data_IF_136759588693
#
_entry.id   IF_136759588693
#
_cell.length_a   1.000
_cell.length_b   1.000
_cell.length_c   1.000
_cell.angle_alpha   90.00
_cell.angle_beta   90.00
_cell.angle_gamma   90.00
#
_symmetry.space_group_name_H-M   'P 1'
#
loop_
_entity.id
_entity.type
_entity.pdbx_description
1 polymer ?
#
# COMPACT_ATOMS: atom_id res chain seq x y z
N UNK A 1 1.34 43.05 -25.88
CA UNK A 1 -0.04 42.06 -25.44
C UNK A 1 0.39 40.61 -26.34
N UNK A 2 0.81 40.51 -27.43
CA UNK A 2 1.38 39.44 -28.11
C UNK A 2 2.48 38.69 -27.14
N UNK A 3 3.43 39.70 -26.64
CA UNK A 3 4.43 38.93 -26.28
C UNK A 3 4.21 38.48 -24.28
N UNK A 4 3.26 38.93 -23.57
CA UNK A 4 2.92 38.48 -22.42
C UNK A 4 2.06 37.55 -22.39
N UNK A 5 1.28 36.97 -23.60
CA UNK A 5 0.75 36.06 -23.03
C UNK A 5 1.41 34.82 -24.11
N UNK A 6 2.32 34.71 -25.00
CA UNK A 6 3.00 33.98 -25.11
C UNK A 6 3.72 33.48 -24.10
N UNK A 7 4.53 34.54 -23.28
CA UNK A 7 5.43 34.25 -21.98
C UNK A 7 3.91 33.44 -20.92
N UNK A 8 2.93 33.62 -20.60
CA UNK A 8 1.94 32.62 -19.72
C UNK A 8 2.11 31.35 -20.17
N UNK A 9 1.69 31.35 -21.40
CA UNK A 9 1.78 29.94 -21.99
C UNK A 9 2.93 29.08 -22.11
N UNK A 10 4.13 29.90 -21.95
CA UNK A 10 5.54 29.08 -22.20
C UNK A 10 5.26 28.70 -20.81
N UNK A 11 5.03 29.45 -19.62
CA UNK A 11 5.53 29.27 -18.00
C UNK A 11 3.84 28.20 -17.62
N UNK A 12 3.34 28.04 -18.19
CA UNK A 12 2.18 27.19 -18.20
C UNK A 12 2.34 25.78 -18.77
N UNK A 13 2.88 25.96 -19.92
CA UNK A 13 3.28 24.23 -20.59
C UNK A 13 4.64 23.94 -20.33
N UNK A 14 5.16 24.52 -19.37
CA UNK A 14 6.35 24.37 -18.44
C UNK A 14 6.17 23.69 -17.12
N UNK A 15 5.12 24.13 -16.71
CA UNK A 15 4.23 23.63 -15.71
C UNK A 15 3.65 21.96 -15.69
N UNK A 16 2.87 22.16 -16.45
CA UNK A 16 2.48 21.11 -17.41
C UNK A 16 3.36 20.13 -17.64
N UNK A 17 4.59 19.93 -18.31
CA UNK A 17 5.51 19.15 -18.54
C UNK A 17 6.26 18.67 -17.48
N UNK A 18 5.97 19.52 -16.28
CA UNK A 18 7.02 18.88 -15.16
C UNK A 18 6.11 17.89 -14.32
N UNK A 19 4.68 18.65 -14.20
CA UNK A 19 3.87 17.86 -13.51
C UNK A 19 3.69 16.30 -14.51
N UNK A 20 3.43 16.30 -14.75
CA UNK A 20 3.23 14.63 -16.58
C UNK A 20 4.75 14.11 -16.10
N UNK A 21 5.91 14.62 -15.76
CA UNK A 21 7.32 13.93 -15.69
C UNK A 21 7.07 13.22 -14.32
N UNK A 22 6.48 13.54 -13.20
CA UNK A 22 6.33 13.28 -11.89
C UNK A 22 5.43 12.15 -12.06
N UNK A 23 4.57 12.50 -12.83
CA UNK A 23 3.51 11.74 -13.34
C UNK A 23 4.26 9.95 -13.37
N UNK A 24 4.58 10.11 -14.62
CA UNK A 24 5.68 9.48 -15.42
C UNK A 24 6.74 8.60 -14.33
N UNK A 25 6.85 9.45 -13.71
CA UNK A 25 8.13 8.70 -12.66
C UNK A 25 7.50 8.05 -12.03
N UNK A 26 6.31 7.89 -11.30
CA UNK A 26 5.92 6.66 -10.20
C UNK A 26 5.14 5.88 -10.81
N UNK A 27 4.66 5.89 -12.49
CA UNK A 27 3.87 4.75 -13.45
C UNK A 27 4.90 3.54 -13.35
N UNK A 28 6.46 3.42 -12.97
CA UNK A 28 7.14 2.60 -13.57
C UNK A 28 7.94 1.93 -12.20
N UNK A 29 7.22 2.46 -10.66
CA UNK A 29 7.48 1.65 -9.53
C UNK A 29 6.99 0.18 -9.26
N UNK A 30 7.88 -0.57 -8.99
CA UNK A 30 7.72 -2.12 -8.38
C UNK A 30 8.07 -2.50 -7.19
N UNK A 31 7.56 -3.86 -6.47
CA UNK A 31 7.61 -4.12 -5.34
C UNK A 31 9.65 -4.76 -5.56
N UNK A 32 9.90 -4.90 -6.06
CA UNK A 32 11.60 -5.20 -5.73
C UNK A 32 12.31 -3.46 -5.51
N UNK A 33 11.70 -2.37 -6.21
CA UNK A 33 12.08 -0.89 -5.67
C UNK A 33 12.12 -1.13 -4.27
N UNK A 34 10.67 -1.40 -3.55
CA UNK A 34 10.25 -1.34 -2.17
C UNK A 34 11.16 -2.54 -1.56
N UNK A 35 11.71 -3.09 -1.79
CA UNK A 35 12.69 -4.06 -1.31
C UNK A 35 14.45 -4.00 -1.25
N UNK A 36 15.01 -3.16 -2.49
CA UNK A 36 15.63 -2.88 -3.01
C UNK A 36 17.26 -3.28 -1.81
N UNK A 37 16.62 -2.34 -0.28
CA UNK A 37 17.23 -2.35 0.87
C UNK A 37 17.15 -3.39 1.16
N UNK A 38 16.92 -4.68 1.66
CA UNK A 38 16.57 -5.80 2.09
C UNK A 38 17.16 -7.03 1.38
N UNK A 39 17.70 -7.28 -0.52
CA UNK A 39 18.16 -7.83 -1.32
C UNK A 39 19.28 -8.65 -1.02
N UNK A 40 20.29 -8.27 -0.33
CA UNK A 40 21.15 -8.94 0.20
C UNK A 40 20.91 -10.23 1.54
N UNK A 41 19.66 -10.09 2.22
CA UNK A 41 19.21 -10.94 3.18
C UNK A 41 19.01 -12.05 2.67
N UNK A 42 18.86 -13.09 3.88
CA UNK A 42 18.67 -14.94 3.33
C UNK A 42 17.14 -14.70 3.44
N UNK A 43 16.57 -15.42 2.33
CA UNK A 43 15.06 -15.52 2.50
C UNK A 43 14.07 -15.30 3.47
N UNK A 44 14.85 -16.20 4.87
CA UNK A 44 14.17 -16.26 5.93
C UNK A 44 14.49 -15.03 6.69
N UNK A 45 15.01 -14.42 6.16
CA UNK A 45 15.64 -12.54 7.13
C UNK A 45 14.77 -11.60 6.41
N UNK A 46 14.25 -11.74 5.11
CA UNK A 46 13.24 -10.67 4.29
C UNK A 46 12.09 -11.02 4.74
N UNK A 47 11.71 -12.71 5.35
CA UNK A 47 10.01 -12.97 5.33
C UNK A 47 9.87 -12.16 6.81
N UNK A 48 11.15 -12.16 7.92
CA UNK A 48 10.90 -11.87 9.05
C UNK A 48 10.89 -10.57 9.28
N UNK A 49 12.02 -9.56 8.12
CA UNK A 49 11.39 -8.16 8.00
C UNK A 49 10.04 -7.89 7.02
N UNK A 50 9.57 -8.51 6.45
CA UNK A 50 8.13 -8.06 5.71
C UNK A 50 7.12 -8.53 7.00
N UNK A 51 7.27 -10.17 7.93
CA UNK A 51 6.11 -10.30 8.49
C UNK A 51 6.71 -8.77 10.49
N UNK A 52 7.44 -8.18 10.50
CA UNK A 52 7.70 -7.17 11.37
C UNK A 52 6.70 -5.78 10.56
N UNK A 53 7.00 -5.70 9.33
CA UNK A 53 6.31 -4.43 8.72
C UNK A 53 5.10 -4.69 9.18
N UNK A 54 4.62 -5.83 8.60
CA UNK A 54 2.69 -6.04 8.87
C UNK A 54 2.53 -6.10 10.30
N UNK A 55 3.51 -6.56 11.01
CA UNK A 55 2.81 -5.94 12.56
C UNK A 55 2.93 -4.56 13.40
N UNK A 56 3.62 -4.05 12.97
CA UNK A 56 3.65 -2.83 13.22
C UNK A 56 2.61 -1.69 12.72
N UNK A 57 2.51 -2.39 11.34
CA UNK A 57 0.91 -1.60 11.12
C UNK A 57 0.24 -2.16 11.63
N UNK A 58 -0.36 -3.31 11.66
CA UNK A 58 -1.22 -3.51 12.56
C UNK A 58 -1.57 -2.97 13.69
N UNK A 59 -0.64 -3.16 14.90
CA UNK A 59 -0.25 -2.71 16.04
C UNK A 59 -0.76 -1.39 16.01
N UNK A 60 -0.44 0.20 14.95
CA UNK A 60 -0.81 0.75 14.97
C UNK A 60 -2.50 1.18 14.55
N UNK A 61 -2.88 0.32 13.73
CA UNK A 61 -4.22 0.32 12.99
C UNK A 61 -5.22 -0.20 14.09
N UNK A 62 -4.70 -1.04 15.10
CA UNK A 62 -5.85 -1.67 16.24
C UNK A 62 -6.16 -1.03 17.26
N UNK A 63 -6.10 0.89 16.88
CA UNK A 63 -6.46 1.51 18.11
C UNK A 63 -7.39 2.55 17.08
N UNK A 64 -7.67 2.21 15.45
CA UNK A 64 -8.44 3.15 15.06
C UNK A 64 -9.74 2.39 14.46
N UNK A 65 -10.78 2.56 15.28
CA UNK A 65 -11.59 2.09 16.20
C UNK A 65 -12.94 2.80 14.63
N UNK A 66 -13.14 3.86 14.69
CA UNK A 66 -14.06 4.86 13.78
C UNK A 66 -13.87 5.17 12.79
N UNK A 67 -13.00 4.60 12.02
CA UNK A 67 -12.34 5.36 10.69
C UNK A 67 -13.52 4.88 9.47
N UNK A 68 -13.47 6.11 8.95
CA UNK A 68 -14.29 5.89 7.52
C UNK A 68 -13.36 4.85 6.42
N UNK A 69 -13.57 3.55 6.59
CA UNK A 69 -12.61 2.65 5.49
C UNK A 69 -13.03 2.93 4.23
N UNK A 70 -14.21 3.11 4.19
CA UNK A 70 -14.44 3.11 2.20
C UNK A 70 -13.57 4.67 1.75
N UNK A 71 -13.53 5.16 2.58
CA UNK A 71 -12.67 6.70 1.91
C UNK A 71 -11.39 5.95 1.66
N UNK A 72 -11.30 5.48 2.87
CA UNK A 72 -9.20 5.19 3.25
C UNK A 72 -9.10 4.33 2.00
N UNK A 73 -9.86 3.45 1.59
CA UNK A 73 -9.84 1.93 0.82
C UNK A 73 -9.91 2.65 -0.54
N UNK A 74 -10.63 3.42 -0.99
CA UNK A 74 -10.34 4.39 -2.34
C UNK A 74 -8.94 4.72 -2.82
N UNK A 75 -8.52 5.57 -1.78
CA UNK A 75 -7.33 6.41 -1.45
C UNK A 75 -6.30 5.29 -1.49
N UNK A 76 -6.23 4.21 -0.86
CA UNK A 76 -5.21 3.26 -1.27
C UNK A 76 -5.19 2.53 -2.43
N UNK A 77 -6.06 2.05 -2.94
CA UNK A 77 -6.32 1.12 -4.28
C UNK A 77 -5.65 2.89 -5.52
N UNK A 78 -5.83 3.89 -5.02
CA UNK A 78 -5.39 4.66 -6.13
C UNK A 78 -3.94 5.26 -6.07
N UNK A 79 -3.21 4.55 -5.28
CA UNK A 79 -1.79 5.20 -4.93
C UNK A 79 -1.39 3.47 -4.99
N UNK A 80 -1.91 2.48 -4.60
CA UNK A 80 -1.21 1.26 -4.83
C UNK A 80 -0.88 0.53 -6.30
N UNK A 81 -2.25 0.96 -6.77
CA UNK A 81 -2.06 0.80 -8.20
C UNK A 81 -0.79 0.98 -9.40
N UNK A 82 0.10 2.09 -9.01
CA UNK A 82 1.36 2.27 -9.33
C UNK A 82 2.39 0.97 -9.56
N UNK A 83 2.23 0.06 -7.94
CA UNK A 83 2.80 -0.87 -8.45
C UNK A 83 2.84 -2.57 -9.19
N UNK A 84 1.33 -2.04 -9.40
CA UNK A 84 0.46 -3.41 -10.04
C UNK A 84 1.21 -3.77 -11.55
N UNK A 85 1.45 -3.14 -12.35
CA UNK A 85 2.01 -3.20 -13.64
C UNK A 85 2.94 -3.93 -14.02
N UNK A 86 3.92 -5.23 -12.77
CA UNK A 86 4.65 -6.02 -13.46
C UNK A 86 3.62 -7.27 -12.93
N UNK A 87 2.58 -7.34 -12.71
CA UNK A 87 1.24 -8.83 -12.24
C UNK A 87 0.08 -8.27 -13.13
N UNK A 88 0.14 -7.61 -14.94
CA UNK A 88 -0.90 -7.80 -15.17
C UNK A 88 -1.12 -9.10 -16.10
N UNK A 89 -0.51 -10.49 -15.58
CA UNK A 89 -0.78 -11.76 -15.29
C UNK A 89 -1.18 -12.27 -14.27
N UNK A 90 -1.82 -11.64 -13.20
CA UNK A 90 -1.56 -12.52 -12.11
C UNK A 90 -2.68 -11.47 -11.29
N UNK A 91 -4.06 -10.59 -12.18
CA UNK A 91 -4.86 -9.89 -11.24
C UNK A 91 -5.33 -10.70 -10.15
N UNK A 92 -5.44 -12.08 -9.84
CA UNK A 92 -5.97 -12.67 -9.02
C UNK A 92 -5.35 -12.83 -7.64
N UNK A 93 -4.30 -12.63 -8.03
CA UNK A 93 -2.99 -12.66 -6.57
C UNK A 93 -3.26 -11.27 -6.12
N UNK A 94 -3.38 -10.19 -6.55
CA UNK A 94 -3.37 -8.83 -5.95
C UNK A 94 -4.63 -8.78 -5.35
N UNK A 95 -5.84 -9.37 -6.19
CA UNK A 95 -7.31 -9.23 -5.01
C UNK A 95 -7.12 -10.30 -4.17
N UNK A 96 -6.23 -11.09 -4.27
CA UNK A 96 -6.66 -12.04 -3.22
C UNK A 96 -5.69 -11.46 -1.72
N UNK A 97 -4.39 -10.83 -1.97
CA UNK A 97 -3.88 -9.39 -1.23
C UNK A 97 -4.20 -8.93 -0.60
N UNK A 98 -4.88 -8.00 -1.60
CA UNK A 98 -6.09 -7.25 -0.96
C UNK A 98 -7.15 -7.98 -0.19
N UNK A 99 -7.60 -8.62 -0.51
CA UNK A 99 -8.27 -9.09 0.64
C UNK A 99 -7.98 -9.62 2.16
N UNK A 100 -6.71 -10.13 2.11
CA UNK A 100 -6.14 -10.78 3.18
C UNK A 100 -5.56 -8.85 3.73
N UNK A 101 -5.11 -8.78 3.46
CA UNK A 101 -4.49 -7.36 3.93
C UNK A 101 -6.25 -6.62 4.87
N UNK A 102 -7.24 -6.66 4.43
CA UNK A 102 -8.41 -6.09 5.03
C UNK A 102 -8.82 -7.07 5.91
N UNK A 103 -8.79 -8.21 5.56
CA UNK A 103 -8.93 -9.08 6.55
C UNK A 103 -8.43 -8.84 7.61
N UNK A 104 -6.83 -8.68 7.93
CA UNK A 104 -6.02 -8.74 9.20
C UNK A 104 -6.69 -7.23 9.50
N UNK A 105 -6.47 -6.22 8.98
CA UNK A 105 -7.45 -5.15 9.74
C UNK A 105 -8.20 -4.96 10.33
N UNK A 106 -9.48 -5.55 9.70
CA UNK A 106 -10.64 -5.53 10.12
C UNK A 106 -10.99 -7.01 11.66
N UNK A 107 -9.75 -7.50 11.54
CA UNK A 107 -9.50 -9.02 12.98
C UNK A 107 -8.93 -7.58 13.83
N UNK A 108 -8.12 -6.44 13.67
CA UNK A 108 -7.18 -6.00 14.39
C UNK A 108 -8.06 -5.12 15.30
N UNK A 109 -8.76 -4.36 14.35
CA UNK A 109 -9.51 -3.07 15.08
C UNK A 109 -10.91 -4.14 15.86
N UNK A 110 -10.89 -5.31 15.64
CA UNK A 110 -12.21 -5.90 16.26
C UNK A 110 -13.65 -5.71 15.51
N UNK A 111 -13.38 -5.55 13.82
CA UNK A 111 -14.91 -5.11 13.79
C UNK A 111 -15.73 -6.68 12.96
N UNK A 112 -16.67 -6.21 13.85
CA UNK A 112 -18.03 -7.50 13.82
C UNK A 112 -17.72 -8.53 14.39
N UNK A 113 -16.92 -8.21 15.89
CA UNK A 113 -16.66 -9.01 16.71
C UNK A 113 -15.86 -10.00 16.56
N UNK A 114 -14.74 -9.99 15.56
CA UNK A 114 -13.74 -10.54 14.81
C UNK A 114 -12.14 -10.29 15.72
N UNK A 115 -11.63 -11.08 16.18
CA UNK A 115 -10.50 -11.06 16.78
C UNK A 115 -8.80 -11.50 16.14
N UNK A 116 -7.79 -10.62 15.92
CA UNK A 116 -6.50 -11.09 15.96
C UNK A 116 -5.60 -10.87 17.23
N UNK A 117 -4.94 -12.30 17.02
CA UNK A 117 -4.03 -12.18 17.94
C UNK A 117 -3.08 -11.86 17.50
N UNK A 118 -2.13 -10.70 17.91
CA UNK A 118 -1.22 -10.24 17.54
C UNK A 118 0.29 -10.44 18.00
N UNK A 119 1.30 -10.89 17.90
CA UNK A 119 1.73 -10.72 16.25
C UNK A 119 0.98 -12.07 15.70
N UNK A 120 0.90 -11.57 13.99
CA UNK A 120 0.82 -12.26 13.56
C UNK A 120 1.97 -12.66 12.42
N UNK A 121 2.10 -14.30 12.45
CA UNK A 121 3.28 -14.87 11.31
C UNK A 121 2.97 -15.27 10.28
N UNK A 122 4.23 -14.56 9.65
CA UNK A 122 4.27 -15.24 8.08
C UNK A 122 3.83 -16.31 7.82
N UNK A 123 4.04 -17.56 8.68
CA UNK A 123 3.17 -18.88 7.93
C UNK A 123 2.49 -18.90 8.63
N UNK A 124 1.67 -18.09 9.61
CA UNK A 124 -0.01 -18.17 9.85
C UNK A 124 -0.37 -17.64 8.66
N UNK A 125 -0.29 -16.27 8.08
CA UNK A 125 -0.29 -15.83 6.45
C UNK A 125 -0.38 -16.81 5.33
N UNK A 126 0.87 -17.36 5.38
CA UNK A 126 1.20 -18.23 4.05
C UNK A 126 0.13 -19.60 4.47
N UNK A 127 -0.17 -20.06 5.62
CA UNK A 127 -0.87 -21.19 5.34
C UNK A 127 -2.10 -21.63 5.76
N UNK A 128 -2.72 -20.53 6.59
CA UNK A 128 -3.93 -20.33 6.38
C UNK A 128 -4.85 -19.15 5.98
N UNK A 129 -4.00 -18.05 5.29
CA UNK A 129 -4.82 -17.04 4.38
C UNK A 129 -4.53 -16.82 3.18
N UNK A 130 -3.73 -17.09 2.45
CA UNK A 130 -3.18 -17.69 0.94
C UNK A 130 -3.43 -18.88 0.77
N UNK A 131 -4.41 -19.18 -0.92
CA UNK A 131 -4.65 -19.88 -1.66
C UNK A 131 -3.75 -20.83 -1.54
N UNK A 132 -3.60 -22.35 -1.87
CA UNK A 132 -3.10 -22.83 -2.93
C UNK A 132 -2.76 -22.31 -4.71
N UNK A 133 -3.20 -21.72 -4.86
CA UNK A 133 -2.76 -20.84 -6.02
C UNK A 133 -1.94 -20.45 -6.09
N UNK A 134 -1.45 -19.68 -4.75
CA UNK A 134 0.10 -18.82 -5.26
C UNK A 134 1.36 -19.59 -5.23
N UNK A 135 2.02 -19.43 -6.04
CA UNK A 135 3.15 -20.18 -6.53
C UNK A 135 4.29 -19.75 -5.38
N UNK A 136 5.72 -20.71 -5.42
CA UNK A 136 6.20 -20.13 -4.32
C UNK A 136 7.10 -19.03 -4.44
N UNK A 137 7.26 -18.71 -5.86
CA UNK A 137 8.32 -18.07 -6.05
C UNK A 137 7.32 -16.40 -5.58
N UNK A 138 5.87 -16.91 -5.79
CA UNK A 138 5.06 -15.09 -5.98
C UNK A 138 4.47 -15.16 -4.17
N UNK A 139 5.12 -15.98 -3.45
CA UNK A 139 4.68 -15.82 -1.89
C UNK A 139 5.35 -14.54 -1.52
N UNK A 140 6.82 -14.31 -1.45
CA UNK A 140 7.42 -13.35 -1.19
C UNK A 140 6.99 -11.87 -1.17
N UNK A 141 6.43 -11.84 -2.82
CA UNK A 141 5.85 -10.54 -3.18
C UNK A 141 4.42 -10.55 -2.66
N UNK A 142 3.59 -11.89 -2.41
CA UNK A 142 2.52 -11.63 -1.70
C UNK A 142 2.62 -10.89 -0.61
N UNK A 143 3.42 -11.26 0.23
CA UNK A 143 3.58 -10.69 1.86
C UNK A 143 4.00 -9.16 1.59
N UNK A 144 4.77 -8.93 0.76
CA UNK A 144 5.86 -7.63 0.84
C UNK A 144 4.14 -6.46 0.03
N UNK A 145 3.25 -7.19 -1.27
CA UNK A 145 2.18 -6.65 -1.37
C UNK A 145 0.92 -6.14 -0.08
N UNK A 146 0.62 -7.12 0.89
CA UNK A 146 0.48 -7.33 1.78
C UNK A 146 0.63 -6.23 2.70
N UNK A 147 1.93 -6.02 3.24
CA UNK A 147 2.79 -4.97 4.03
C UNK A 147 2.08 -3.61 3.68
N UNK A 148 2.73 -3.76 2.47
CA UNK A 148 2.12 -2.35 1.63
C UNK A 148 0.72 -1.65 1.34
N UNK A 149 -0.15 -2.59 1.36
CA UNK A 149 -1.59 -2.24 1.62
C UNK A 149 -1.81 -1.70 2.58
N UNK A 150 -1.34 -2.71 3.87
CA UNK A 150 -1.14 -2.25 5.54
C UNK A 150 -0.54 -0.68 5.70
N UNK A 151 0.56 -0.52 5.17
CA UNK A 151 1.14 1.16 5.22
C UNK A 151 0.50 2.24 4.50
N UNK A 152 0.05 1.38 3.14
CA UNK A 152 -1.12 2.54 2.69
C UNK A 152 -2.00 3.19 3.38
N UNK A 153 -2.76 1.75 3.94
CA UNK A 153 -3.89 2.24 4.97
C UNK A 153 -3.74 3.12 6.34
N UNK A 154 -2.73 3.10 6.77
CA UNK A 154 -1.90 3.63 7.86
C UNK A 154 -1.76 5.66 7.26
N UNK A 155 -1.06 4.74 6.11
CA UNK A 155 -0.47 6.61 5.64
C UNK A 155 -1.65 7.66 4.87
N UNK A 156 -3.17 7.03 4.75
CA UNK A 156 -3.82 7.40 4.24
C UNK A 156 -5.18 8.36 5.28
N UNK A 157 -5.02 7.20 6.22
CA UNK A 157 -5.41 7.73 8.01
C UNK A 157 -4.75 8.63 8.08
N UNK A 158 -3.65 8.90 8.28
CA UNK A 158 -2.55 9.68 9.06
C UNK A 158 -2.84 11.10 8.02
N UNK A 159 -3.00 11.08 6.64
CA UNK A 159 -3.61 12.23 5.84
C UNK A 159 -4.45 12.74 5.55
N UNK A 160 -5.84 12.17 5.82
CA UNK A 160 -7.20 12.40 6.31
C UNK A 160 -7.29 13.06 7.69
N UNK A 161 -6.98 12.86 8.67
CA UNK A 161 -6.57 13.51 10.08
C UNK A 161 -6.00 14.57 10.15
N UNK A 162 -4.90 14.97 9.09
CA UNK A 162 -4.39 16.62 8.99
C UNK A 162 -4.90 17.37 8.20
N UNK A 163 -5.78 16.82 6.93
CA UNK A 163 -6.29 17.37 6.62
C UNK A 163 -7.64 18.11 7.44
N UNK A 164 -8.36 16.79 7.90
CA UNK A 164 -9.22 17.48 8.81
C UNK A 164 -8.49 18.98 9.35
N UNK A 165 -7.45 18.30 10.83
CA UNK A 165 -6.90 19.73 12.03
C UNK A 165 -6.64 20.74 10.48
N UNK A 166 -6.55 20.90 9.55
CA UNK A 166 -5.80 22.05 8.88
C UNK A 166 -7.43 22.88 8.04
N UNK A 167 -8.21 22.24 8.17
CA UNK A 167 -9.91 22.90 7.93
C UNK A 167 -10.48 23.46 8.95
N UNK A 168 -9.89 23.71 10.39
CA UNK A 168 -10.80 23.35 11.60
C UNK A 168 -10.53 25.05 11.53
N UNK A 169 -8.87 25.78 11.00
CA UNK A 169 -8.51 27.28 11.35
C UNK A 169 -9.58 28.51 10.05
#
# INVERSE_FOLDING_TARGET
>A
MKNENNNYANKITNKMVSDLSKVIEVQEFTLDDLTIIINDLKNEQKEKVIEEIINNQLNELKNNKDIDIRKVFKQVDDITDYFIKYYDDDSDIVSECDQIADDLLFKAIGRNERTLELPVSSSYIKNYCLSSNISNNQLFDSLVWIALRLVAINYCIRFNSSLEDNNED
#
